data_IF_745935180819
#
_entry.id   IF_745935180819
#
_cell.length_a   1.000
_cell.length_b   1.000
_cell.length_c   1.000
_cell.angle_alpha   90.00
_cell.angle_beta   90.00
_cell.angle_gamma   90.00
#
_symmetry.space_group_name_H-M   'P 1'
#
loop_
_entity.id
_entity.type
_entity.pdbx_description
1 polymer ?
#
# COMPACT_ATOMS: atom_id res chain seq x y z
N UNK A 1 -9.11 -36.08 -2.82
CA UNK A 1 -9.50 -35.69 -4.52
C UNK A 1 -8.65 -34.20 -4.94
N UNK A 2 -8.23 -34.20 -5.93
CA UNK A 2 -6.93 -33.59 -6.44
C UNK A 2 -7.78 -32.18 -6.46
N UNK A 3 -7.36 -31.24 -5.35
CA UNK A 3 -8.11 -29.76 -5.99
C UNK A 3 -7.69 -29.26 -7.01
N UNK A 4 -8.60 -28.57 -7.71
CA UNK A 4 -8.49 -27.64 -9.15
C UNK A 4 -7.75 -26.53 -8.84
N UNK A 5 -6.64 -26.15 -9.23
CA UNK A 5 -5.98 -24.97 -9.15
C UNK A 5 -6.29 -24.11 -10.07
N UNK A 6 -6.63 -22.98 -9.89
CA UNK A 6 -6.97 -21.74 -10.65
C UNK A 6 -5.72 -20.62 -10.85
N UNK A 7 -5.69 -19.96 -11.75
CA UNK A 7 -4.23 -18.89 -12.29
C UNK A 7 -4.56 -17.78 -11.61
N UNK A 8 -4.06 -16.99 -10.71
CA UNK A 8 -4.45 -15.77 -9.72
C UNK A 8 -3.13 -15.02 -10.46
N UNK A 9 -3.55 -13.67 -11.31
CA UNK A 9 -2.64 -12.94 -11.34
C UNK A 9 -1.90 -11.75 -9.79
N UNK A 10 -0.70 -11.63 -9.80
CA UNK A 10 -0.60 -11.14 -8.72
C UNK A 10 0.61 -10.12 -9.79
N UNK A 11 0.59 -8.77 -8.53
CA UNK A 11 1.80 -8.05 -8.38
C UNK A 11 2.83 -7.57 -7.32
N UNK A 12 3.73 -7.98 -7.05
CA UNK A 12 4.80 -8.00 -5.90
C UNK A 12 5.71 -7.36 -6.23
N UNK A 13 6.55 -7.45 -5.01
CA UNK A 13 7.98 -6.37 -5.10
C UNK A 13 8.72 -7.81 -6.43
N UNK A 14 9.38 -7.25 -7.08
CA UNK A 14 10.04 -8.18 -7.31
C UNK A 14 11.72 -8.96 -7.18
N UNK A 15 12.02 -8.08 -5.95
CA UNK A 15 13.10 -8.32 -5.01
C UNK A 15 12.40 -9.76 -4.07
N UNK A 16 11.21 -9.66 -3.33
CA UNK A 16 10.48 -10.72 -2.79
C UNK A 16 10.39 -11.74 -3.54
N UNK A 17 9.98 -11.54 -5.07
CA UNK A 17 9.55 -12.65 -5.94
C UNK A 17 11.10 -13.40 -5.97
N UNK A 18 11.82 -12.78 -6.66
CA UNK A 18 13.49 -13.40 -6.97
C UNK A 18 13.42 -14.17 -5.62
N UNK A 19 13.61 -13.43 -4.18
CA UNK A 19 14.32 -14.89 -2.91
C UNK A 19 13.07 -15.55 -3.39
N UNK A 20 12.19 -15.72 -3.43
CA UNK A 20 11.17 -16.94 -3.03
C UNK A 20 12.07 -18.08 -4.57
N UNK A 21 11.58 -17.24 -5.78
CA UNK A 21 12.06 -18.11 -6.72
C UNK A 21 13.54 -18.85 -6.58
N UNK A 22 14.47 -18.22 -6.22
CA UNK A 22 15.90 -18.65 -6.16
C UNK A 22 15.92 -19.82 -4.67
N UNK A 23 15.12 -19.02 -3.76
CA UNK A 23 14.73 -20.67 -2.66
C UNK A 23 14.17 -21.55 -3.53
N UNK A 24 12.93 -21.68 -4.15
CA UNK A 24 12.72 -22.85 -4.69
C UNK A 24 13.00 -23.66 -6.20
N UNK A 25 14.28 -23.03 -6.47
CA UNK A 25 15.19 -23.40 -7.09
C UNK A 25 16.30 -24.22 -6.53
N UNK A 26 16.93 -23.75 -5.56
CA UNK A 26 17.86 -24.65 -4.60
C UNK A 26 17.15 -25.54 -3.78
N UNK A 27 15.93 -25.33 -3.34
CA UNK A 27 14.65 -26.66 -2.81
C UNK A 27 14.67 -27.69 -3.50
N UNK A 28 14.59 -27.66 -5.43
CA UNK A 28 14.98 -28.56 -6.06
C UNK A 28 16.08 -29.57 -6.49
N UNK A 29 17.10 -28.00 -5.94
CA UNK A 29 18.45 -29.17 -6.53
C UNK A 29 18.55 -29.86 -5.43
N UNK A 30 18.39 -29.29 -4.16
CA UNK A 30 18.74 -30.47 -2.74
C UNK A 30 18.07 -31.46 -2.83
N UNK A 31 16.36 -31.80 -2.90
CA UNK A 31 15.60 -32.41 -2.86
C UNK A 31 15.02 -33.41 -3.80
N UNK A 32 15.48 -33.01 -4.73
CA UNK A 32 15.30 -33.85 -6.38
C UNK A 32 13.47 -33.81 -6.79
N UNK A 33 13.05 -32.82 -5.91
CA UNK A 33 11.40 -32.85 -6.12
C UNK A 33 11.32 -31.19 -6.29
N UNK A 34 10.37 -31.00 -7.53
CA UNK A 34 9.65 -30.11 -8.40
C UNK A 34 9.10 -29.57 -6.85
N UNK A 35 10.07 -28.07 -6.55
CA UNK A 35 9.18 -27.27 -5.88
C UNK A 35 8.81 -25.63 -6.81
N UNK A 36 7.75 -25.37 -6.75
CA UNK A 36 7.39 -24.28 -7.52
C UNK A 36 7.31 -23.21 -6.42
N UNK A 37 7.15 -21.57 -6.66
CA UNK A 37 6.62 -20.76 -6.03
C UNK A 37 5.20 -20.27 -5.62
N UNK A 38 4.34 -21.02 -6.36
CA UNK A 38 2.57 -21.49 -5.93
C UNK A 38 2.99 -22.71 -4.92
N UNK A 39 3.59 -23.58 -4.73
CA UNK A 39 3.62 -24.31 -3.81
C UNK A 39 4.40 -23.77 -2.29
N UNK A 40 5.14 -23.35 -2.57
CA UNK A 40 5.88 -22.42 -1.57
C UNK A 40 4.49 -21.26 -1.11
N UNK A 41 4.11 -20.80 -1.50
CA UNK A 41 3.06 -19.74 -1.51
C UNK A 41 1.79 -20.50 -1.01
N UNK A 42 1.51 -21.59 -0.92
CA UNK A 42 0.03 -22.19 -0.46
C UNK A 42 0.51 -22.53 0.73
N UNK A 43 2.31 -23.81 1.24
CA UNK A 43 2.40 -24.11 2.14
C UNK A 43 2.29 -22.43 3.37
N UNK A 44 3.29 -21.61 3.13
CA UNK A 44 2.74 -20.18 3.93
C UNK A 44 1.29 -20.15 3.75
N UNK A 45 0.80 -19.75 3.15
CA UNK A 45 -0.86 -19.99 3.04
C UNK A 45 -1.83 -20.43 4.18
N UNK A 46 -1.41 -21.54 4.35
CA UNK A 46 -1.72 -22.54 5.09
C UNK A 46 -1.51 -22.05 6.58
N UNK A 47 -0.09 -22.03 6.73
CA UNK A 47 0.24 -21.66 8.39
C UNK A 47 -0.58 -20.82 8.36
N UNK A 48 -0.57 -19.61 7.55
CA UNK A 48 -0.67 -17.94 8.26
C UNK A 48 -2.54 -18.16 8.09
N UNK A 49 -3.14 -19.06 7.98
CA UNK A 49 -4.44 -19.22 7.76
C UNK A 49 -5.04 -19.85 9.33
N UNK A 50 -3.96 -20.64 10.01
CA UNK A 50 -3.47 -21.14 11.03
C UNK A 50 -2.92 -20.28 12.64
N UNK A 51 -2.00 -19.64 12.14
CA UNK A 51 -1.59 -18.80 13.06
C UNK A 51 -1.50 -17.86 12.52
N UNK A 52 -2.96 -16.68 12.36
CA UNK A 52 -2.74 -15.61 11.59
C UNK A 52 -1.66 -14.16 12.22
N UNK A 53 -1.02 -13.43 11.38
CA UNK A 53 0.07 -12.68 11.46
C UNK A 53 -0.23 -11.78 11.36
N UNK A 54 0.50 -9.95 12.04
CA UNK A 54 -0.33 -9.10 11.54
C UNK A 54 0.00 -8.46 9.91
N UNK A 55 -0.48 -7.46 9.48
CA UNK A 55 -0.27 -7.34 7.96
C UNK A 55 1.30 -6.32 7.96
N UNK A 56 1.86 -6.71 7.31
CA UNK A 56 3.26 -5.95 7.19
C UNK A 56 3.23 -4.77 6.71
N UNK A 57 1.89 -4.17 6.06
CA UNK A 57 1.87 -2.55 4.92
C UNK A 57 0.33 -2.84 5.32
N UNK A 58 -0.18 -0.98 5.50
CA UNK A 58 -1.27 -1.05 5.39
C UNK A 58 -1.86 -1.14 4.12
N UNK A 59 -3.07 -1.91 3.89
CA UNK A 59 -3.83 -2.46 2.73
C UNK A 59 -4.12 -1.05 1.60
N UNK A 60 -4.09 -1.89 0.61
CA UNK A 60 -4.65 -0.48 -0.78
C UNK A 60 -3.67 0.65 -0.64
N UNK A 61 -2.18 0.89 0.12
CA UNK A 61 -1.43 1.97 0.38
C UNK A 61 -1.10 2.46 -1.06
N UNK A 62 -1.24 3.77 -1.66
CA UNK A 62 -1.46 4.39 -3.05
C UNK A 62 -0.15 5.34 -3.03
N UNK A 63 0.85 5.49 -3.87
CA UNK A 63 1.64 6.80 -3.91
C UNK A 63 0.33 8.02 -4.23
N UNK A 64 0.24 8.47 -3.16
CA UNK A 64 -0.82 10.34 -3.62
C UNK A 64 0.00 11.37 -4.27
N UNK A 65 1.39 11.32 -3.97
CA UNK A 65 2.03 12.25 -4.74
C UNK A 65 2.20 11.63 -5.96
N UNK A 66 1.69 12.64 -7.02
CA UNK A 66 1.40 11.90 -8.61
C UNK A 66 3.02 12.06 -8.99
N UNK A 67 3.92 13.48 -8.89
CA UNK A 67 5.00 13.35 -9.35
C UNK A 67 6.14 12.34 -8.73
N UNK A 68 5.48 11.40 -7.34
CA UNK A 68 6.73 10.65 -6.91
C UNK A 68 6.40 8.90 -7.67
N UNK A 69 5.08 8.72 -8.32
CA UNK A 69 4.80 7.50 -8.66
C UNK A 69 6.09 6.89 -9.36
N UNK A 70 6.49 7.90 -10.19
CA UNK A 70 8.22 7.14 -10.79
C UNK A 70 8.91 6.89 -10.18
N UNK A 71 9.23 7.71 -9.11
CA UNK A 71 10.53 7.52 -8.16
C UNK A 71 10.09 5.86 -7.36
N UNK A 72 8.85 5.91 -7.09
CA UNK A 72 8.27 4.76 -6.36
C UNK A 72 8.40 3.73 -6.89
N UNK A 73 8.45 3.69 -8.59
CA UNK A 73 8.57 2.55 -9.13
C UNK A 73 9.51 2.23 -9.52
N UNK A 74 10.68 3.00 -9.73
CA UNK A 74 12.22 2.91 -9.44
C UNK A 74 12.87 1.74 -8.08
N UNK A 75 12.32 2.75 -7.12
CA UNK A 75 12.59 1.90 -5.78
C UNK A 75 12.01 0.99 -5.37
N UNK A 76 11.35 0.44 -6.10
CA UNK A 76 10.48 -0.39 -5.49
C UNK A 76 9.72 -0.90 -6.71
N UNK A 77 10.76 -1.93 -7.33
CA UNK A 77 10.08 -2.53 -8.96
C UNK A 77 9.24 -3.77 -8.42
N UNK A 78 7.98 -3.35 -9.14
CA UNK A 78 7.00 -4.53 -8.96
C UNK A 78 7.01 -5.56 -10.35
N UNK A 79 7.21 -6.54 -10.18
CA UNK A 79 6.99 -7.73 -11.34
C UNK A 79 4.93 -8.62 -11.24
N UNK A 80 5.10 -8.07 -12.37
CA UNK A 80 3.52 -9.10 -12.48
C UNK A 80 3.74 -10.40 -12.70
N UNK A 81 2.98 -11.71 -11.81
CA UNK A 81 2.81 -12.96 -11.86
C UNK A 81 1.94 -13.50 -12.05
N UNK A 82 1.88 -14.89 -11.78
CA UNK A 82 0.88 -16.00 -12.16
C UNK A 82 0.99 -16.55 -10.71
N UNK A 83 0.19 -17.23 -9.89
CA UNK A 83 -0.19 -18.13 -9.25
C UNK A 83 -0.68 -19.05 -9.37
N UNK A 84 -0.67 -20.39 -9.25
CA UNK A 84 -1.21 -21.40 -9.47
C UNK A 84 -1.77 -22.57 -8.27
N UNK A 85 -3.41 -21.77 -7.49
CA UNK A 85 -3.61 -21.41 -6.23
C UNK A 85 -5.06 -22.52 -6.24
N UNK A 86 -5.44 -23.64 -4.88
CA UNK A 86 -6.36 -23.96 -4.55
C UNK A 86 -7.23 -22.41 -4.19
N UNK A 87 -8.72 -22.47 -4.73
CA UNK A 87 -9.54 -21.23 -4.74
C UNK A 87 -10.09 -20.81 -3.17
N UNK A 88 -10.53 -22.23 -3.18
CA UNK A 88 -10.87 -22.42 -1.51
C UNK A 88 -9.32 -21.94 -0.41
N UNK A 89 -8.47 -22.37 -0.36
CA UNK A 89 -7.48 -21.69 0.28
C UNK A 89 -7.26 -20.68 -0.03
N UNK A 90 -7.39 -19.66 -1.33
CA UNK A 90 -7.49 -18.46 -1.29
C UNK A 90 -8.64 -17.29 -0.47
N UNK A 91 -9.59 -18.11 -0.87
CA UNK A 91 -10.87 -17.56 -0.03
C UNK A 91 -10.47 -17.55 1.43
N UNK A 92 -10.19 -18.64 1.84
CA UNK A 92 -9.96 -19.07 3.13
C UNK A 92 -9.16 -17.96 3.90
N UNK A 93 -7.86 -18.00 3.14
CA UNK A 93 -6.90 -16.98 3.63
C UNK A 93 -7.41 -15.15 3.36
N UNK A 94 -7.93 -14.65 2.45
CA UNK A 94 -8.70 -14.07 2.80
C UNK A 94 -9.24 -13.30 3.75
N UNK A 95 -10.33 -14.45 4.17
CA UNK A 95 -11.22 -13.90 5.04
C UNK A 95 -10.34 -14.15 6.52
N UNK A 96 -9.08 -14.37 6.54
CA UNK A 96 -8.76 -14.64 7.85
C UNK A 96 -7.99 -12.69 8.13
N UNK A 97 -7.51 -12.41 6.80
CA UNK A 97 -6.44 -11.43 6.35
C UNK A 97 -7.61 -10.30 6.90
N UNK A 98 -8.82 -10.57 6.46
CA UNK A 98 -9.92 -9.05 6.18
C UNK A 98 -9.82 -8.96 7.64
N UNK A 99 -10.07 -9.87 8.57
CA UNK A 99 -10.28 -9.58 10.04
C UNK A 99 -9.01 -9.14 10.55
N UNK A 100 -7.86 -9.87 10.21
CA UNK A 100 -6.35 -9.29 10.48
C UNK A 100 -6.40 -7.60 10.48
N UNK A 101 -7.01 -7.04 8.84
CA UNK A 101 -6.88 -5.72 8.47
C UNK A 101 -7.93 -5.03 9.54
N UNK A 102 -9.21 -5.44 9.35
CA UNK A 102 -10.15 -4.60 10.59
C UNK A 102 -9.73 -4.46 11.64
N UNK A 103 -8.99 -5.33 12.63
CA UNK A 103 -8.24 -5.42 13.89
C UNK A 103 -7.29 -3.99 13.80
N UNK A 104 -6.02 -4.63 12.83
CA UNK A 104 -4.78 -3.56 13.00
C UNK A 104 -5.08 -2.35 11.98
N UNK A 105 -6.72 -2.37 11.11
CA UNK A 105 -6.60 -0.72 10.47
C UNK A 105 -7.76 -0.16 10.70
N UNK A 106 -8.58 -0.79 11.23
CA UNK A 106 -10.43 -0.96 10.66
C UNK A 106 -11.44 -0.95 10.25
N UNK A 107 -12.19 -1.26 10.38
CA UNK A 107 -13.32 -1.52 9.54
C UNK A 107 -13.34 -0.96 8.25
N UNK A 108 -12.91 -0.57 7.57
CA UNK A 108 -12.79 0.38 6.09
C UNK A 108 -11.71 -0.02 5.50
N UNK A 109 -11.41 -0.83 5.73
CA UNK A 109 -9.94 -2.00 4.81
C UNK A 109 -10.27 -2.55 4.31
N UNK A 110 -10.23 -2.68 2.89
CA UNK A 110 -10.60 -4.09 2.01
C UNK A 110 -9.36 -4.05 1.56
N UNK A 111 -9.06 -5.68 1.59
CA UNK A 111 -7.81 -6.59 1.01
C UNK A 111 -7.97 -6.72 -0.75
N UNK A 112 -6.90 -6.71 -1.20
CA UNK A 112 -6.71 -6.78 -2.56
C UNK A 112 -5.21 -8.23 -2.79
N UNK A 113 -5.47 -8.98 -3.52
CA UNK A 113 -5.13 -10.14 -4.37
C UNK A 113 -3.19 -9.83 -4.11
N UNK A 114 -2.90 -8.56 -4.38
CA UNK A 114 -1.43 -8.15 -4.24
C UNK A 114 -1.21 -7.86 -3.05
N UNK A 115 -1.80 -7.37 -2.39
CA UNK A 115 -1.77 -7.11 -0.36
C UNK A 115 -1.66 -8.56 -0.01
N UNK A 116 -2.66 -9.39 -0.45
CA UNK A 116 -2.52 -10.61 0.53
C UNK A 116 -1.24 -11.80 -0.20
N UNK A 117 -1.15 -11.58 -1.36
CA UNK A 117 0.56 -12.13 -2.11
C UNK A 117 1.75 -11.30 -1.22
N UNK A 118 2.02 -10.08 -1.70
CA UNK A 118 3.00 -9.48 -0.42
C UNK A 118 3.04 -9.71 1.06
N UNK A 119 2.21 -10.02 1.50
CA UNK A 119 2.02 -10.73 2.86
C UNK A 119 2.41 -11.86 3.03
N UNK A 120 2.03 -12.72 2.47
CA UNK A 120 2.77 -14.16 2.13
C UNK A 120 3.77 -14.64 2.08
N UNK A 121 4.10 -13.80 1.15
CA UNK A 121 5.78 -13.57 0.58
C UNK A 121 6.97 -13.05 1.73
N UNK A 122 6.10 -11.87 1.92
CA UNK A 122 6.85 -11.22 3.15
C UNK A 122 7.43 -12.08 4.40
N UNK A 123 5.98 -12.95 4.62
CA UNK A 123 6.29 -14.02 5.76
C UNK A 123 7.37 -15.30 5.62
N UNK A 124 6.59 -15.34 4.48
CA UNK A 124 7.54 -16.23 3.75
C UNK A 124 9.63 -16.17 3.76
N UNK A 125 9.62 -15.01 3.35
CA UNK A 125 11.58 -14.54 3.22
C UNK A 125 11.62 -14.29 5.02
N UNK A 126 10.93 -13.76 5.73
CA UNK A 126 11.46 -13.35 6.63
C UNK A 126 11.53 -14.59 7.30
N UNK A 127 10.71 -15.72 7.35
CA UNK A 127 11.03 -17.02 8.16
C UNK A 127 12.28 -18.18 8.16
N UNK A 128 12.60 -17.49 6.83
CA UNK A 128 13.95 -18.45 6.27
C UNK A 128 15.02 -17.40 5.86
N UNK A 129 14.75 -16.33 6.79
CA UNK A 129 15.96 -15.03 6.52
C UNK A 129 16.64 -14.62 4.72
N UNK A 130 15.35 -14.87 4.28
CA UNK A 130 15.98 -14.44 2.80
C UNK A 130 15.93 -12.84 2.82
N UNK A 131 16.19 -12.21 1.66
CA UNK A 131 16.54 -10.60 1.32
C UNK A 131 15.11 -10.55 1.71
N UNK A 132 14.85 -9.32 2.07
CA UNK A 132 13.61 -8.29 2.40
C UNK A 132 13.98 -6.91 2.18
N UNK A 133 13.65 -5.79 1.46
CA UNK A 133 13.54 -4.83 1.43
C UNK A 133 12.45 -4.09 2.19
N UNK A 134 13.07 -3.73 3.65
CA UNK A 134 12.52 -3.44 4.51
C UNK A 134 11.69 -2.48 4.38
N UNK A 135 12.06 -0.95 3.94
CA UNK A 135 11.63 0.52 3.62
C UNK A 135 10.41 0.27 2.92
N UNK A 136 10.50 -1.00 2.33
CA UNK A 136 9.05 -1.15 1.57
C UNK A 136 8.08 -1.59 2.57
N UNK A 137 8.36 -2.40 4.08
CA UNK A 137 7.32 -2.57 4.97
C UNK A 137 7.36 -1.40 5.93
N UNK A 138 8.39 -0.21 5.89
CA UNK A 138 8.17 1.32 6.68
C UNK A 138 6.92 1.79 6.01
N UNK A 139 5.77 1.75 6.64
CA UNK A 139 4.46 2.64 6.43
C UNK A 139 4.72 4.39 6.60
N UNK A 140 5.81 4.17 7.70
CA UNK A 140 6.63 5.65 7.72
C UNK A 140 6.91 6.48 7.02
N UNK A 141 7.89 5.47 6.17
CA UNK A 141 9.00 5.77 4.96
C UNK A 141 8.17 6.16 3.97
N UNK A 142 7.23 5.24 4.04
CA UNK A 142 6.42 5.19 2.37
C UNK A 142 5.55 6.63 2.79
N UNK A 143 4.70 7.16 3.96
CA UNK A 143 3.76 8.09 4.62
C UNK A 143 5.00 9.06 4.02
N UNK A 144 5.89 9.93 5.08
CA UNK A 144 7.03 10.41 4.48
C UNK A 144 7.27 10.82 2.62
N UNK A 145 7.47 9.68 2.41
CA UNK A 145 7.69 10.17 0.73
C UNK A 145 7.11 10.27 -0.05
N UNK A 146 6.09 9.04 -0.23
CA UNK A 146 4.82 9.00 -1.45
C UNK A 146 3.48 9.45 -1.56
N UNK A 147 3.18 9.96 0.19
CA UNK A 147 1.87 10.46 0.34
C UNK A 147 1.83 11.48 0.77
N UNK A 148 1.04 12.48 0.49
CA UNK A 148 0.24 13.73 1.06
C UNK A 148 0.43 13.60 2.93
N UNK A 149 0.84 14.86 3.40
CA UNK A 149 -0.04 14.48 4.69
C UNK A 149 -0.75 15.79 5.01
N UNK A 150 -1.54 16.08 5.71
CA UNK A 150 -2.71 16.92 6.10
C UNK A 150 -1.69 18.46 6.08
N UNK A 151 -0.68 18.46 6.88
CA UNK A 151 -0.26 19.71 6.50
C UNK A 151 -0.22 20.08 5.51
N UNK A 152 1.05 19.56 4.02
CA UNK A 152 0.78 19.79 2.64
C UNK A 152 -0.28 19.69 2.25
N UNK A 153 -1.41 18.59 2.84
CA UNK A 153 -2.57 19.41 2.02
C UNK A 153 -3.21 20.87 1.86
N UNK A 154 -3.38 20.95 3.40
CA UNK A 154 -3.99 22.06 3.36
C UNK A 154 -2.74 23.24 3.25
N UNK A 155 -1.75 23.29 3.31
CA UNK A 155 -0.61 24.45 2.45
C UNK A 155 -1.02 24.35 1.48
N UNK A 156 -0.85 23.39 0.73
CA UNK A 156 -1.61 23.53 -1.02
C UNK A 156 -3.00 24.30 -1.43
N UNK A 157 -3.74 24.07 -0.61
CA UNK A 157 -5.04 24.62 -0.08
C UNK A 157 -5.14 26.34 0.24
N UNK A 158 -4.21 26.44 1.11
CA UNK A 158 -3.71 28.19 1.67
C UNK A 158 -3.02 28.64 0.41
N UNK A 159 -1.83 28.67 -0.41
CA UNK A 159 -1.08 28.87 -1.98
C UNK A 159 -2.19 29.17 -2.54
N UNK A 160 -2.92 27.68 -2.62
CA UNK A 160 -4.36 28.58 -4.23
C UNK A 160 -4.93 29.65 -3.65
N UNK A 161 -4.87 29.96 -2.22
CA UNK A 161 -5.95 30.78 -1.49
C UNK A 161 -5.43 31.87 -1.87
N UNK A 162 -4.48 32.07 -1.72
CA UNK A 162 -3.34 33.02 -1.72
C UNK A 162 -3.38 33.52 -3.17
N UNK A 163 -3.01 32.72 -4.01
CA UNK A 163 -2.67 32.64 -5.30
C UNK A 163 -3.93 33.67 -6.05
N UNK A 164 -5.47 33.12 -5.67
CA UNK A 164 -6.81 33.86 -6.10
C UNK A 164 -7.21 34.60 -5.67
N UNK A 165 -6.84 35.25 -4.41
CA UNK A 165 -7.09 36.27 -3.96
C UNK A 165 -8.68 36.03 -2.72
N UNK A 166 -8.82 34.69 -3.13
CA UNK A 166 -10.12 34.64 -2.46
C UNK A 166 -10.12 32.88 -2.25
N UNK A 167 -11.09 32.31 -1.45
CA UNK A 167 -11.29 30.63 -1.64
C UNK A 167 -11.33 30.05 -2.25
N UNK A 168 -10.74 28.62 -2.82
CA UNK A 168 -10.82 28.15 -4.15
C UNK A 168 -12.34 27.26 -4.06
N UNK A 169 -13.13 27.17 -5.07
CA UNK A 169 -14.20 26.39 -5.36
C UNK A 169 -13.29 24.74 -5.82
N UNK A 170 -13.91 24.07 -5.81
CA UNK A 170 -13.51 22.81 -6.44
C UNK A 170 -13.43 22.66 -7.46
N UNK A 171 -13.89 23.63 -8.35
CA UNK A 171 -13.54 23.55 -9.65
C UNK A 171 -12.27 24.05 -10.15
N UNK A 172 -11.91 25.13 -9.18
CA UNK A 172 -10.51 25.81 -9.69
C UNK A 172 -9.70 25.05 -9.00
N UNK A 173 -9.80 24.41 -7.86
CA UNK A 173 -9.12 22.86 -7.23
C UNK A 173 -8.58 22.06 -8.25
N UNK A 174 -9.68 21.38 -8.97
CA UNK A 174 -9.41 20.72 -9.64
C UNK A 174 -8.57 21.09 -11.17
N UNK A 175 -8.86 22.36 -11.20
CA UNK A 175 -7.54 22.73 -12.36
C UNK A 175 -6.42 23.57 -11.87
N UNK A 176 -5.99 24.17 -11.14
CA UNK A 176 -5.49 24.48 -10.20
C UNK A 176 -4.38 23.65 -9.32
N UNK A 177 -4.77 22.68 -8.48
CA UNK A 177 -3.71 21.80 -7.79
C UNK A 177 -2.85 21.68 -8.01
N UNK A 178 -2.27 21.21 -9.81
CA UNK A 178 -0.97 21.00 -10.13
C UNK A 178 0.15 22.30 -9.67
N UNK A 179 -0.19 23.06 -10.08
CA UNK A 179 0.89 24.60 -9.32
C UNK A 179 0.63 24.90 -8.37
N UNK A 180 0.42 24.36 -7.51
CA UNK A 180 0.18 24.84 -5.74
C UNK A 180 1.10 23.58 -4.51
N UNK A 181 1.32 21.85 -5.78
CA UNK A 181 1.38 20.94 -5.59
C UNK A 181 0.90 20.44 -4.44
N UNK A 182 -0.61 20.33 -4.76
CA UNK A 182 -2.17 19.53 -3.76
C UNK A 182 -2.22 18.45 -4.65
N UNK A 183 -2.87 17.93 -3.58
CA UNK A 183 -3.57 16.43 -3.75
C UNK A 183 -4.53 16.46 -4.64
N UNK A 184 -5.33 14.91 -5.04
CA UNK A 184 -6.67 15.01 -5.79
C UNK A 184 -7.61 15.71 -5.31
N UNK A 185 -8.89 15.99 -5.72
CA UNK A 185 -9.83 16.47 -4.69
C UNK A 185 -10.56 15.13 -4.08
N UNK A 186 -10.49 13.81 -4.66
CA UNK A 186 -11.34 12.95 -3.53
C UNK A 186 -10.03 12.53 -2.68
N UNK A 187 -9.33 12.39 -3.08
CA UNK A 187 -7.94 12.13 -1.75
C UNK A 187 -8.23 13.55 0.20
N UNK A 188 -8.97 14.45 -0.68
CA UNK A 188 -9.32 15.51 0.32
C UNK A 188 -10.44 15.03 1.15
N UNK A 189 -11.23 14.64 0.15
CA UNK A 189 -12.75 14.22 0.73
C UNK A 189 -12.69 13.16 1.45
N UNK A 190 -11.36 11.92 1.03
CA UNK A 190 -11.75 10.77 2.18
C UNK A 190 -10.94 11.03 3.37
N UNK A 191 -9.99 12.63 3.13
CA UNK A 191 -9.31 12.81 4.01
C UNK A 191 -9.69 13.51 5.25
N UNK A 192 -10.35 14.27 5.24
CA UNK A 192 -10.99 15.67 5.55
C UNK A 192 -12.67 15.16 5.52
N UNK A 193 -12.84 14.58 5.06
CA UNK A 193 -14.59 14.11 4.89
C UNK A 193 -15.19 15.12 3.89
N UNK A 194 -15.09 16.40 3.76
CA UNK A 194 -15.30 17.47 2.44
C UNK A 194 -14.03 18.30 1.96
N UNK A 195 -14.62 18.60 1.06
CA UNK A 195 -13.27 19.85 0.50
C UNK A 195 -13.22 21.21 1.19
N UNK A 196 -14.79 21.38 1.87
CA UNK A 196 -15.27 22.62 2.45
C UNK A 196 -14.76 22.16 3.89
N UNK A 197 -14.43 21.21 4.28
CA UNK A 197 -13.92 21.14 6.16
C UNK A 197 -12.92 21.21 5.92
N UNK A 198 -12.14 20.87 4.64
CA UNK A 198 -10.62 20.99 4.63
C UNK A 198 -9.99 22.76 4.61
N UNK A 199 -10.70 23.64 3.31
CA UNK A 199 -10.73 24.99 3.82
C UNK A 199 -10.55 25.18 4.61
N UNK A 200 -11.50 25.33 5.79
CA UNK A 200 -11.72 25.74 6.89
C UNK A 200 -10.67 25.89 7.50
N UNK A 201 -10.39 24.37 7.77
CA UNK A 201 -8.87 24.11 8.34
C UNK A 201 -7.77 24.50 8.00
N UNK A 202 -7.73 24.93 6.64
CA UNK A 202 -6.52 25.46 5.73
C UNK A 202 -6.19 26.95 6.50
N UNK A 203 -7.66 27.72 7.01
CA UNK A 203 -7.92 28.59 6.87
C UNK A 203 -7.43 29.15 8.60
N UNK A 204 -7.90 28.26 9.70
CA UNK A 204 -7.47 28.46 10.86
C UNK A 204 -6.31 28.06 11.60
N UNK A 205 -5.39 27.30 10.56
CA UNK A 205 -4.32 27.16 10.66
C UNK A 205 -3.08 28.57 10.60
N UNK A 206 -3.89 29.40 9.39
CA UNK A 206 -3.11 30.48 9.35
C UNK A 206 -3.11 31.60 10.56
N UNK A 207 -4.26 31.66 11.22
CA UNK A 207 -4.49 32.46 12.50
C UNK A 207 -2.75 31.96 13.75
N UNK A 208 -2.77 30.56 13.78
CA UNK A 208 -1.95 30.39 15.07
C UNK A 208 -0.72 30.58 14.58
N UNK A 209 0.07 31.12 13.19
CA UNK A 209 1.01 31.33 12.60
C UNK A 209 1.70 32.74 12.77
N UNK A 210 0.66 33.89 13.01
CA UNK A 210 1.07 34.97 12.87
C UNK A 210 0.50 35.96 14.25
N UNK A 211 0.66 34.72 15.65
CA UNK A 211 0.42 35.52 16.97
C UNK A 211 2.30 35.27 17.56
N UNK A 212 3.46 34.97 16.69
CA UNK A 212 4.83 35.31 17.51
C UNK A 212 5.38 36.10 16.57
N UNK A 213 5.21 37.41 16.69
CA UNK A 213 6.29 38.19 16.73
C UNK A 213 6.23 39.27 17.69
N UNK A 214 6.79 39.11 19.12
CA UNK A 214 7.22 40.07 19.92
C UNK A 214 7.42 41.47 19.34
#
# INVERSE_FOLDING_TARGET
>A
MRSIKTVFPVVVLESLWASVEVYAKATKEREGRKTSVSQLFEQMAVQLCEEPLPLPIVPNRRVTIYQKAGDFGKEFPQARNSLYLDPQLLERLFRVYEEVAKKQFGEETTLNTNTLATTVFYYFCRERELPIDEKYFDDDYFRKHYSYSDEQTLEAIRNLTIKLGKEPTSREWRQMRQEVGGPSESYIVNRFGSFNVAKRLAQQTLVEGEGNVE
#
